data_IF_571814705278
#
_entry.id   IF_571814705278
#
_cell.length_a   1.000
_cell.length_b   1.000
_cell.length_c   1.000
_cell.angle_alpha   90.00
_cell.angle_beta   90.00
_cell.angle_gamma   90.00
#
_symmetry.space_group_name_H-M   'P 1'
#
loop_
_entity.id
_entity.type
_entity.pdbx_description
1 polymer ?
#
# COMPACT_ATOMS: atom_id res chain seq x y z
N UNK A 1 -4.33 7.45 -21.87
CA UNK A 1 -3.03 8.17 -21.66
C UNK A 1 -1.63 7.76 -20.66
N UNK A 2 -2.02 6.79 -19.49
CA UNK A 2 -1.42 6.42 -18.96
C UNK A 2 -0.34 5.42 -19.38
N UNK A 3 -0.50 4.47 -20.38
CA UNK A 3 0.44 3.58 -21.41
C UNK A 3 1.38 4.88 -21.74
N UNK A 4 0.73 5.43 -23.29
CA UNK A 4 1.04 6.37 -23.77
C UNK A 4 2.22 6.99 -23.20
N UNK A 5 2.08 7.55 -21.65
CA UNK A 5 3.05 8.33 -20.85
C UNK A 5 4.16 7.50 -20.39
N UNK A 6 3.60 6.00 -20.51
CA UNK A 6 4.98 4.96 -20.20
C UNK A 6 5.53 5.29 -20.74
N UNK A 7 4.94 5.29 -22.28
CA UNK A 7 6.64 4.80 -23.53
C UNK A 7 6.98 5.91 -23.13
N UNK A 8 6.73 6.97 -23.42
CA UNK A 8 6.98 8.21 -23.22
C UNK A 8 8.09 8.42 -22.83
N UNK A 9 7.90 8.16 -20.99
CA UNK A 9 9.21 7.93 -20.43
C UNK A 9 10.29 6.67 -20.53
N UNK A 10 9.36 5.62 -21.03
CA UNK A 10 10.71 4.55 -20.96
C UNK A 10 11.68 4.86 -22.09
N UNK A 11 11.17 5.23 -23.60
CA UNK A 11 12.31 5.78 -24.03
C UNK A 11 13.50 7.02 -23.75
N UNK A 12 13.25 7.44 -22.46
CA UNK A 12 14.15 8.46 -22.75
C UNK A 12 14.97 7.87 -20.65
N UNK A 13 14.01 6.98 -20.34
CA UNK A 13 14.33 6.29 -19.05
C UNK A 13 16.09 5.57 -19.14
N UNK A 14 17.08 6.22 -18.31
CA UNK A 14 18.09 5.06 -18.28
C UNK A 14 17.88 3.39 -17.75
N UNK A 15 18.79 2.76 -18.86
CA UNK A 15 18.82 1.01 -18.38
C UNK A 15 19.54 1.20 -16.87
N UNK A 16 20.20 2.28 -16.90
CA UNK A 16 21.24 1.85 -15.09
C UNK A 16 20.42 2.12 -14.08
N UNK A 17 19.27 3.62 -14.37
CA UNK A 17 18.39 3.42 -13.23
C UNK A 17 17.46 2.46 -12.50
N UNK A 18 16.96 1.71 -14.34
CA UNK A 18 15.84 0.28 -14.32
C UNK A 18 16.86 -0.50 -13.42
N UNK A 19 18.11 -0.44 -13.11
CA UNK A 19 18.68 -1.67 -12.49
C UNK A 19 19.13 -1.71 -11.42
N UNK A 20 18.56 -0.20 -11.14
CA UNK A 20 18.69 -0.19 -9.45
C UNK A 20 17.59 -0.68 -8.82
N UNK A 21 16.29 -0.79 -9.42
CA UNK A 21 15.08 -1.40 -8.84
C UNK A 21 15.02 -2.69 -8.04
N UNK A 22 14.69 -2.22 -6.65
CA UNK A 22 15.05 -3.50 -5.89
C UNK A 22 13.88 -4.52 -6.51
N UNK A 23 13.19 -4.56 -6.68
CA UNK A 23 12.34 -5.76 -7.63
C UNK A 23 13.18 -6.51 -8.65
N UNK A 24 13.87 -5.85 -9.87
CA UNK A 24 14.95 -6.03 -10.48
C UNK A 24 16.08 -6.93 -9.90
N UNK A 25 16.68 -6.40 -8.56
CA UNK A 25 17.68 -6.62 -7.75
C UNK A 25 17.34 -8.14 -7.66
N UNK A 26 16.08 -8.37 -6.73
CA UNK A 26 15.40 -8.90 -5.84
C UNK A 26 15.95 -10.73 -7.05
N UNK A 27 15.16 -10.41 -7.76
CA UNK A 27 14.94 -11.34 -8.92
C UNK A 27 16.53 -11.72 -9.32
N UNK A 28 17.24 -10.78 -9.91
CA UNK A 28 19.19 -11.15 -10.39
C UNK A 28 19.17 -12.03 -8.89
N UNK A 29 19.19 -11.60 -7.66
CA UNK A 29 19.79 -12.09 -6.76
C UNK A 29 19.31 -14.12 -6.40
N UNK A 30 18.14 -14.05 -6.60
CA UNK A 30 17.56 -15.00 -6.29
C UNK A 30 17.79 -15.92 -7.88
N UNK A 31 17.92 -15.64 -8.66
CA UNK A 31 18.70 -16.65 -9.72
C UNK A 31 20.09 -16.48 -9.57
N UNK A 32 20.91 -16.66 -9.19
CA UNK A 32 22.57 -16.41 -8.68
C UNK A 32 22.68 -17.41 -7.87
N UNK A 33 21.84 -17.20 -6.88
CA UNK A 33 21.48 -17.79 -5.46
C UNK A 33 21.32 -19.32 -5.79
N UNK A 34 20.12 -19.39 -6.86
CA UNK A 34 19.64 -20.93 -7.08
C UNK A 34 20.31 -21.49 -8.54
N UNK A 35 21.85 -20.33 -8.59
CA UNK A 35 22.90 -20.96 -9.20
C UNK A 35 22.63 -21.17 -10.71
N UNK A 36 21.80 -20.34 -11.65
CA UNK A 36 21.49 -20.09 -12.98
C UNK A 36 22.51 -19.28 -13.57
N UNK A 37 23.14 -19.73 -14.83
CA UNK A 37 23.71 -19.15 -15.55
C UNK A 37 23.58 -18.01 -16.04
N UNK A 38 21.71 -17.57 -16.46
CA UNK A 38 21.20 -16.41 -16.50
C UNK A 38 20.74 -15.49 -15.41
N UNK A 39 21.61 -14.49 -15.12
CA UNK A 39 20.41 -13.81 -13.84
C UNK A 39 19.82 -13.37 -14.67
N UNK A 40 19.24 -12.92 -15.88
CA UNK A 40 17.73 -12.52 -15.90
C UNK A 40 17.03 -13.36 -16.21
N UNK A 41 17.11 -14.63 -16.07
CA UNK A 41 16.15 -15.94 -16.35
C UNK A 41 14.62 -15.18 -15.91
N UNK A 42 14.38 -15.63 -16.46
CA UNK A 42 12.23 -15.74 -16.03
C UNK A 42 12.10 -14.11 -15.78
N UNK A 43 12.84 -13.27 -15.49
CA UNK A 43 12.19 -11.70 -15.35
C UNK A 43 11.77 -11.28 -16.81
N UNK A 44 10.43 -10.84 -16.88
CA UNK A 44 9.65 -10.19 -17.62
C UNK A 44 10.09 -9.07 -17.37
N UNK A 45 9.75 -8.56 -19.30
CA UNK A 45 9.78 -6.63 -19.65
C UNK A 45 8.78 -6.11 -18.47
N UNK A 46 8.21 -6.70 -18.24
CA UNK A 46 6.69 -5.96 -17.09
C UNK A 46 7.40 -6.27 -15.60
N UNK A 47 8.07 -6.67 -15.18
CA UNK A 47 8.54 -7.03 -13.81
C UNK A 47 9.69 -5.91 -13.73
N UNK A 48 10.56 -5.56 -14.63
CA UNK A 48 11.89 -4.53 -15.30
C UNK A 48 11.49 -3.39 -15.31
N UNK A 49 10.06 -2.91 -15.47
CA UNK A 49 9.66 -1.53 -16.32
C UNK A 49 8.94 -1.16 -15.63
N UNK A 50 7.79 -2.20 -15.18
CA UNK A 50 7.00 -1.57 -14.01
C UNK A 50 7.14 -0.45 -13.12
N UNK A 51 8.17 0.30 -12.29
CA UNK A 51 8.56 1.44 -11.90
C UNK A 51 7.91 2.56 -13.11
N UNK A 52 8.34 2.62 -14.13
CA UNK A 52 7.91 3.59 -15.28
C UNK A 52 6.62 3.80 -15.84
N UNK A 53 5.70 2.85 -15.15
CA UNK A 53 4.21 2.62 -15.32
C UNK A 53 3.69 3.62 -14.05
N UNK A 54 4.72 2.89 -12.82
CA UNK A 54 4.05 3.42 -11.19
C UNK A 54 4.56 5.20 -11.55
N UNK A 55 5.55 5.59 -12.06
CA UNK A 55 6.01 6.68 -12.32
C UNK A 55 4.83 7.88 -12.70
N UNK A 56 4.26 7.13 -14.65
CA UNK A 56 3.30 7.63 -15.29
C UNK A 56 1.98 7.85 -14.66
N UNK A 57 1.58 7.15 -13.43
CA UNK A 57 0.65 6.96 -12.54
C UNK A 57 0.42 8.24 -12.21
N UNK A 58 1.86 8.65 -11.05
CA UNK A 58 2.14 9.52 -10.61
C UNK A 58 2.21 11.13 -11.18
N UNK A 59 2.88 10.69 -11.60
CA UNK A 59 3.49 11.93 -13.20
C UNK A 59 1.86 12.63 -14.07
N UNK A 60 1.21 11.89 -14.03
CA UNK A 60 0.07 11.96 -14.97
C UNK A 60 -0.92 13.17 -14.62
N UNK A 61 -0.96 12.67 -12.78
CA UNK A 61 -2.02 13.51 -11.94
C UNK A 61 -1.37 14.48 -11.03
N UNK A 62 -0.02 15.14 -11.34
CA UNK A 62 0.85 16.29 -10.99
C UNK A 62 1.14 16.22 -9.55
N UNK A 63 0.70 15.09 -9.21
CA UNK A 63 0.89 14.61 -7.73
C UNK A 63 2.36 15.28 -6.99
N UNK A 64 2.16 15.85 -5.71
CA UNK A 64 3.38 16.64 -5.58
C UNK A 64 4.04 15.99 -4.40
N UNK A 65 2.79 15.57 -3.58
CA UNK A 65 3.12 14.45 -2.90
C UNK A 65 2.45 13.15 -2.79
N UNK A 66 3.19 11.90 -2.02
CA UNK A 66 2.80 10.18 -2.70
C UNK A 66 2.90 9.80 -0.94
N UNK A 67 1.76 9.56 -0.18
CA UNK A 67 2.16 8.31 0.61
C UNK A 67 1.91 7.26 -0.02
N UNK A 68 3.08 6.97 1.13
CA UNK A 68 3.74 5.94 0.77
C UNK A 68 4.07 4.86 1.25
N UNK A 69 4.20 3.63 1.78
CA UNK A 69 5.45 2.90 3.07
C UNK A 69 6.50 2.57 2.60
N UNK A 70 7.29 2.58 3.84
CA UNK A 70 9.01 2.50 3.46
C UNK A 70 9.45 1.28 2.26
N UNK A 71 8.72 0.63 1.97
CA UNK A 71 8.97 -0.66 0.76
C UNK A 71 8.64 0.62 -0.60
N UNK A 72 8.44 1.32 -0.70
CA UNK A 72 7.51 1.80 -1.89
C UNK A 72 8.26 3.36 -1.92
N UNK A 73 9.42 3.54 -1.50
CA UNK A 73 10.02 4.92 -1.22
C UNK A 73 11.02 5.54 -2.40
N UNK A 74 11.73 4.79 -2.88
CA UNK A 74 12.35 3.99 -4.18
C UNK A 74 11.60 4.23 -5.54
N UNK A 75 10.08 3.75 -5.47
CA UNK A 75 9.53 3.78 -6.44
C UNK A 75 9.07 5.37 -6.76
N UNK A 76 9.00 6.34 -5.71
CA UNK A 76 8.72 7.73 -5.76
C UNK A 76 9.86 8.32 -6.59
N UNK A 77 11.08 8.17 -5.71
CA UNK A 77 12.40 8.68 -5.67
C UNK A 77 12.90 8.39 -7.13
N UNK A 78 12.42 7.02 -8.05
CA UNK A 78 12.54 7.05 -9.64
C UNK A 78 11.62 7.67 -10.32
N UNK A 79 10.60 7.71 -10.12
CA UNK A 79 9.55 8.35 -9.96
C UNK A 79 10.26 10.56 -10.53
N UNK A 80 10.75 10.34 -9.43
CA UNK A 80 11.35 11.95 -9.25
C UNK A 80 12.85 12.06 -10.33
N UNK A 81 13.39 10.95 -10.28
CA UNK A 81 14.43 11.03 -11.50
C UNK A 81 13.93 10.96 -12.99
N UNK A 82 13.20 10.21 -13.06
CA UNK A 82 12.62 10.09 -14.43
C UNK A 82 11.79 11.68 -14.62
N UNK A 83 11.16 12.22 -14.24
CA UNK A 83 10.55 13.60 -14.25
C UNK A 83 11.44 15.21 -14.53
N UNK A 84 12.46 14.09 -13.76
CA UNK A 84 13.16 15.61 -13.47
C UNK A 84 14.55 15.54 -14.98
N UNK A 85 14.55 14.38 -15.51
CA UNK A 85 15.39 13.97 -16.63
C UNK A 85 14.55 14.50 -17.78
N UNK A 86 13.04 14.25 -17.48
CA UNK A 86 12.24 14.81 -18.52
C UNK A 86 12.15 16.06 -18.90
N UNK A 87 12.05 16.97 -17.19
CA UNK A 87 12.13 18.63 -17.34
C UNK A 87 13.29 19.18 -17.82
N UNK A 88 14.71 18.54 -17.82
CA UNK A 88 15.73 18.94 -18.38
C UNK A 88 15.97 18.93 -20.09
N UNK A 89 15.59 17.96 -20.58
CA UNK A 89 15.08 17.86 -22.25
C UNK A 89 14.50 18.75 -22.80
N UNK A 90 12.78 18.83 -21.56
CA UNK A 90 11.65 19.36 -22.62
C UNK A 90 11.05 20.49 -22.20
N UNK A 91 12.11 20.86 -21.06
CA UNK A 91 11.23 21.80 -20.33
C UNK A 91 10.59 21.60 -19.08
N UNK A 92 9.94 22.45 -17.99
CA UNK A 92 9.44 22.01 -17.07
C UNK A 92 8.11 21.94 -17.05
N UNK A 93 7.56 20.92 -17.61
CA UNK A 93 6.59 20.19 -17.69
C UNK A 93 5.69 19.29 -16.46
N UNK A 94 6.76 18.38 -16.28
CA UNK A 94 6.29 17.53 -15.10
C UNK A 94 6.56 17.62 -13.88
N UNK A 95 5.63 17.69 -12.81
CA UNK A 95 5.65 18.10 -11.16
C UNK A 95 6.70 16.92 -10.97
N UNK A 96 7.59 17.43 -10.03
CA UNK A 96 8.40 16.28 -9.25
C UNK A 96 8.06 15.64 -7.96
N UNK A 97 7.71 14.59 -7.68
CA UNK A 97 6.72 14.09 -6.98
C UNK A 97 7.42 13.79 -5.64
N UNK A 98 7.20 14.02 -3.96
CA UNK A 98 7.92 13.94 -3.19
C UNK A 98 7.48 12.48 -2.21
N UNK A 99 8.05 11.65 -1.60
CA UNK A 99 6.97 10.52 -0.78
C UNK A 99 6.80 10.95 0.51
N UNK A 100 5.69 10.76 1.02
CA UNK A 100 5.43 10.72 2.41
C UNK A 100 5.45 9.49 3.10
N UNK A 101 5.97 9.45 4.23
CA UNK A 101 6.52 8.27 4.84
C UNK A 101 5.89 8.35 6.49
N UNK A 102 4.53 7.71 6.83
CA UNK A 102 4.18 7.52 8.02
C UNK A 102 4.69 7.26 8.67
N UNK A 103 5.84 7.30 9.61
CA UNK A 103 6.79 6.32 10.74
C UNK A 103 5.72 5.81 11.83
N UNK A 104 4.25 6.09 11.59
CA UNK A 104 2.89 5.44 12.63
C UNK A 104 2.63 4.14 12.25
N UNK A 105 2.88 3.54 10.63
CA UNK A 105 2.52 2.70 10.13
C UNK A 105 3.17 1.27 10.51
N UNK A 106 3.31 0.84 11.59
CA UNK A 106 3.68 -0.15 12.28
C UNK A 106 3.72 -1.63 11.49
N UNK A 107 4.28 -2.13 11.16
CA UNK A 107 4.02 -3.66 11.10
C UNK A 107 3.03 -4.64 12.08
N UNK A 108 2.22 -4.66 11.49
CA UNK A 108 1.38 -5.48 12.15
C UNK A 108 1.19 -7.00 12.53
N UNK A 109 1.40 -7.50 13.91
CA UNK A 109 1.43 -8.62 13.60
C UNK A 109 0.14 -9.39 13.28
N UNK A 110 0.27 -11.01 12.80
CA UNK A 110 -0.61 -11.48 12.89
C UNK A 110 -1.00 -12.26 13.50
N UNK A 111 -2.01 -13.59 13.40
CA UNK A 111 -2.60 -14.45 14.80
C UNK A 111 -1.82 -15.35 15.07
N UNK A 112 -0.61 -15.25 14.62
CA UNK A 112 0.18 -15.86 15.06
C UNK A 112 1.60 -15.22 15.47
N UNK A 113 1.42 -13.70 15.75
CA UNK A 113 2.32 -13.03 16.35
C UNK A 113 3.53 -12.86 15.59
N UNK A 114 3.61 -13.34 14.15
CA UNK A 114 4.64 -12.91 13.11
C UNK A 114 3.92 -11.65 12.14
N UNK A 115 5.05 -10.99 11.24
CA UNK A 115 4.31 -10.30 10.11
C UNK A 115 2.89 -10.80 9.96
N UNK A 116 1.90 -9.99 9.78
CA UNK A 116 0.61 -9.96 8.89
C UNK A 116 0.68 -10.26 7.67
N UNK A 117 0.93 -11.57 6.90
CA UNK A 117 0.99 -11.85 5.49
C UNK A 117 0.09 -12.89 4.99
N UNK A 118 -0.61 -12.41 3.97
CA UNK A 118 -1.55 -13.69 3.16
C UNK A 118 -0.20 -15.10 2.94
N UNK A 119 0.40 -15.06 2.63
CA UNK A 119 1.81 -16.32 2.35
C UNK A 119 1.77 -16.90 4.16
N UNK A 120 1.76 -16.16 5.00
CA UNK A 120 1.75 -16.76 6.22
C UNK A 120 0.22 -17.60 6.51
N UNK A 121 -0.77 -17.06 5.69
CA UNK A 121 -2.43 -17.34 6.09
C UNK A 121 -2.62 -16.63 7.87
N UNK A 122 -1.81 -15.99 7.72
CA UNK A 122 -2.65 -15.05 9.99
C UNK A 122 -3.26 -13.94 10.01
N UNK A 123 -3.59 -13.79 8.23
CA UNK A 123 -4.63 -12.48 8.29
C UNK A 123 -5.98 -12.09 9.01
N UNK A 124 -6.10 -10.89 9.38
CA UNK A 124 -7.60 -10.53 9.85
C UNK A 124 -7.99 -9.92 8.75
N UNK A 125 -8.92 -10.56 7.86
CA UNK A 125 -9.76 -9.87 6.88
C UNK A 125 -10.64 -8.60 7.44
N UNK A 126 -10.62 -7.63 7.02
CA UNK A 126 -11.26 -6.57 7.92
C UNK A 126 -12.65 -6.31 7.42
N UNK A 127 -13.23 -6.35 6.98
CA UNK A 127 -14.70 -6.78 6.18
C UNK A 127 -15.12 -8.42 6.59
N UNK A 128 -14.60 -9.58 7.11
CA UNK A 128 -15.08 -10.35 7.33
C UNK A 128 -16.32 -10.48 8.14
N UNK A 129 -17.08 -11.44 7.58
CA UNK A 129 -19.01 -11.43 8.28
C UNK A 129 -18.30 -11.27 10.01
N UNK A 130 -19.00 -10.78 10.78
CA UNK A 130 -18.69 -10.40 12.41
C UNK A 130 -18.42 -11.80 13.09
N UNK A 131 -19.04 -12.78 13.09
CA UNK A 131 -18.94 -14.15 13.28
C UNK A 131 -17.19 -14.56 12.99
N UNK A 132 -17.18 -14.53 12.36
CA UNK A 132 -15.87 -14.78 11.64
C UNK A 132 -14.48 -13.96 11.98
N UNK A 133 -14.92 -12.68 12.08
CA UNK A 133 -13.90 -11.50 12.53
C UNK A 133 -13.78 -12.07 13.91
N UNK A 134 -14.79 -11.78 14.84
CA UNK A 134 -15.07 -12.55 16.37
C UNK A 134 -14.20 -13.69 16.91
N UNK A 135 -14.29 -14.77 15.57
CA UNK A 135 -13.29 -15.77 16.10
C UNK A 135 -11.80 -15.80 16.03
N UNK A 136 -11.08 -15.13 14.60
CA UNK A 136 -10.03 -14.47 14.45
C UNK A 136 -9.48 -13.96 15.41
N UNK A 137 -10.49 -12.66 16.28
CA UNK A 137 -9.36 -12.13 17.24
C UNK A 137 -9.24 -13.05 18.64
N UNK A 138 -10.40 -13.58 18.93
CA UNK A 138 -9.87 -15.09 19.72
C UNK A 138 -8.93 -16.03 19.73
N UNK A 139 -8.88 -16.19 17.99
CA UNK A 139 -7.40 -16.80 18.22
C UNK A 139 -6.19 -16.16 18.18
N UNK A 140 -6.25 -15.01 17.50
CA UNK A 140 -4.74 -14.19 18.35
C UNK A 140 -3.97 -14.62 19.44
N UNK A 141 -2.72 -15.56 19.30
CA UNK A 141 -2.11 -16.08 20.14
C UNK A 141 -1.40 -14.91 21.54
N UNK A 142 -1.67 -15.32 22.53
CA UNK A 142 -1.29 -14.83 24.19
C UNK A 142 -0.11 -15.67 24.87
N UNK A 143 0.26 -14.68 25.35
CA UNK A 143 1.17 -15.91 26.40
C UNK A 143 0.21 -16.84 27.61
N UNK A 144 0.66 -17.59 29.00
CA UNK A 144 -0.04 -17.43 29.89
C UNK A 144 -0.07 -16.96 30.88
N UNK A 145 0.39 -15.76 31.47
CA UNK A 145 0.27 -14.93 32.51
C UNK A 145 -1.72 -14.95 32.95
N UNK A 146 -1.61 -14.88 34.09
CA UNK A 146 -2.99 -15.49 35.08
C UNK A 146 -3.99 -13.85 34.89
N UNK A 147 -5.35 -14.36 35.40
CA UNK A 147 -5.75 -13.20 35.50
C UNK A 147 -5.54 -12.71 36.40
N UNK A 148 -5.11 -10.77 37.00
CA UNK A 148 -5.02 -9.93 37.86
C UNK A 148 -3.60 -10.33 37.98
N UNK A 149 -2.46 -10.67 37.30
CA UNK A 149 -0.89 -10.58 37.11
C UNK A 149 -0.88 -9.29 35.95
N UNK A 150 -0.16 -8.22 36.05
CA UNK A 150 0.33 -7.04 35.03
C UNK A 150 1.16 -7.91 33.84
N UNK A 151 0.55 -7.30 32.64
CA UNK A 151 0.98 -7.91 31.71
C UNK A 151 1.63 -6.66 31.10
N UNK A 152 2.63 -6.94 30.14
CA UNK A 152 3.58 -5.90 28.96
C UNK A 152 2.69 -5.80 27.79
N UNK A 153 2.72 -4.41 27.23
CA UNK A 153 2.13 -4.14 26.01
C UNK A 153 2.89 -4.24 24.79
N UNK A 154 4.66 -4.10 25.28
CA UNK A 154 5.80 -4.45 24.50
C UNK A 154 5.50 -5.78 23.59
N UNK A 155 5.23 -5.83 22.40
CA UNK A 155 5.33 -7.32 21.60
C UNK A 155 3.55 -8.05 22.03
N UNK A 156 2.59 -7.25 22.12
CA UNK A 156 1.10 -7.53 22.23
C UNK A 156 0.31 -7.06 21.05
N UNK A 157 0.59 -8.74 19.97
CA UNK A 157 -0.23 -8.58 19.44
C UNK A 157 -1.40 -7.17 19.40
N UNK A 158 -2.55 -8.03 20.26
CA UNK A 158 -3.57 -7.45 20.59
C UNK A 158 -3.99 -5.97 20.88
N UNK A 159 -2.72 -5.49 21.51
CA UNK A 159 -2.34 -4.26 21.98
C UNK A 159 -2.08 -3.28 20.64
N UNK A 160 -0.78 -3.84 19.70
CA UNK A 160 -0.62 -3.03 18.83
C UNK A 160 -2.04 -3.22 17.31
N UNK A 161 -2.66 -4.21 17.87
CA UNK A 161 -4.10 -4.04 16.87
C UNK A 161 -4.95 -2.86 17.16
N UNK A 162 -5.29 -3.23 18.79
CA UNK A 162 -6.06 -2.00 19.34
C UNK A 162 -5.31 -0.55 19.13
N UNK A 163 -4.13 0.00 19.12
CA UNK A 163 -3.54 0.97 18.70
C UNK A 163 -3.93 1.28 17.00
N UNK A 164 -3.95 0.28 16.56
CA UNK A 164 -4.12 1.15 15.03
C UNK A 164 -5.36 1.63 14.76
N UNK A 165 -6.24 1.55 15.57
CA UNK A 165 -7.82 2.05 15.43
C UNK A 165 -8.08 3.33 16.69
N UNK A 166 -7.12 2.92 17.87
CA UNK A 166 -7.56 3.98 19.34
C UNK A 166 -6.72 5.41 18.98
N UNK A 167 -7.74 6.13 19.71
CA UNK A 167 -6.85 7.32 19.95
C UNK A 167 -5.96 7.56 21.03
N UNK A 168 -4.90 8.31 21.15
CA UNK A 168 -3.64 8.17 22.53
C UNK A 168 -4.86 8.24 24.07
N UNK A 169 -6.10 8.68 24.24
CA UNK A 169 -6.50 8.77 25.28
C UNK A 169 -7.28 7.03 24.89
N UNK A 170 -7.75 6.60 24.31
CA UNK A 170 -7.96 5.21 24.46
C UNK A 170 -7.13 4.04 24.63
N UNK A 171 -6.16 4.14 23.92
CA UNK A 171 -4.91 3.68 24.15
C UNK A 171 -3.81 3.84 25.79
N UNK A 172 -4.33 4.68 26.29
CA UNK A 172 -4.30 4.89 27.58
C UNK A 172 -4.94 4.05 28.66
N UNK A 173 -6.16 4.09 28.28
CA UNK A 173 -7.23 3.21 29.03
C UNK A 173 -6.95 1.88 28.43
N UNK A 174 -6.99 1.56 27.58
CA UNK A 174 -5.89 -0.01 27.68
C UNK A 174 -4.58 -0.40 28.34
N UNK A 175 -3.56 0.16 28.55
CA UNK A 175 -2.34 0.45 28.89
C UNK A 175 -2.61 0.01 30.62
N UNK A 176 -3.95 0.86 30.78
CA UNK A 176 -4.09 0.55 32.86
C UNK A 176 -4.44 -0.46 32.71
N UNK A 177 -5.53 -1.43 32.02
CA UNK A 177 -6.36 -2.46 31.81
C UNK A 177 -4.99 -3.48 31.72
N UNK A 178 -4.31 -3.57 30.84
CA UNK A 178 -2.93 -4.16 31.45
C UNK A 178 -1.79 -4.75 32.21
N UNK A 179 -1.77 -3.24 32.84
CA UNK A 179 -1.19 -2.86 33.96
C UNK A 179 -1.77 -3.55 35.50
N UNK A 180 -3.51 -3.65 35.62
CA UNK A 180 -4.21 -3.95 36.48
C UNK A 180 -4.68 -5.86 35.68
N UNK A 181 -3.88 -6.19 34.92
CA UNK A 181 -4.06 -7.54 34.95
C UNK A 181 -5.34 -8.19 34.32
N UNK A 182 -5.85 -7.31 33.16
CA UNK A 182 -6.86 -8.02 32.61
C UNK A 182 -6.62 -9.39 32.35
N UNK A 183 -8.04 -9.91 32.17
CA UNK A 183 -7.83 -11.33 31.42
C UNK A 183 -7.72 -11.59 30.05
N UNK A 184 -7.29 -12.57 29.33
CA UNK A 184 -6.96 -12.45 28.08
C UNK A 184 -8.11 -12.97 27.37
N UNK A 185 -9.44 -13.48 27.52
CA UNK A 185 -10.68 -13.42 26.94
C UNK A 185 -10.94 -12.26 27.17
N UNK A 186 -11.20 -11.08 28.20
CA UNK A 186 -11.96 -10.11 27.94
C UNK A 186 -11.29 -9.07 27.07
N UNK A 187 -9.61 -8.83 27.26
CA UNK A 187 -9.38 -8.01 26.67
C UNK A 187 -9.10 -8.44 24.99
N UNK A 188 -9.34 -9.48 24.52
CA UNK A 188 -10.18 -9.92 22.87
C UNK A 188 -11.37 -9.85 22.79
N UNK A 189 -12.09 -9.47 23.96
CA UNK A 189 -13.65 -9.33 23.80
C UNK A 189 -13.49 -8.09 23.44
N UNK A 190 -13.09 -7.02 24.03
CA UNK A 190 -12.71 -5.57 24.04
C UNK A 190 -12.46 -5.45 22.94
N UNK A 191 -11.40 -5.43 22.33
CA UNK A 191 -10.85 -5.92 21.04
C UNK A 191 -11.66 -5.70 19.86
N UNK A 192 -12.67 -7.22 19.98
CA UNK A 192 -13.65 -7.16 18.68
C UNK A 192 -14.72 -6.23 19.01
N UNK A 193 -15.77 -5.89 20.11
CA UNK A 193 -15.97 -5.14 20.24
C UNK A 193 -16.09 -3.51 19.74
N UNK A 194 -14.33 -2.67 20.33
CA UNK A 194 -14.07 -1.53 19.57
C UNK A 194 -13.50 -2.00 18.30
N UNK A 195 -13.00 -2.72 17.46
CA UNK A 195 -12.98 -2.83 15.95
C UNK A 195 -14.14 -2.66 14.77
N UNK A 196 -15.33 -3.64 15.78
CA UNK A 196 -16.64 -3.94 14.89
C UNK A 196 -17.44 -3.12 14.95
N UNK A 197 -17.47 -2.03 15.97
CA UNK A 197 -17.99 -0.67 15.93
C UNK A 197 -17.46 0.27 15.00
N UNK A 198 -16.55 0.15 14.88
CA UNK A 198 -15.42 1.11 14.02
C UNK A 198 -15.70 1.06 12.17
N UNK A 199 -15.95 -0.81 12.18
CA UNK A 199 -16.09 -1.14 11.02
C UNK A 199 -16.82 -1.79 10.23
N UNK A 200 -18.14 -1.87 11.02
CA UNK A 200 -19.14 -2.00 11.19
C UNK A 200 -20.19 -1.64 10.12
N UNK A 201 -20.09 -0.40 10.11
CA UNK A 201 -20.87 0.14 9.16
C UNK A 201 -20.51 0.63 7.59
N UNK A 202 -19.07 -0.04 7.49
CA UNK A 202 -17.92 0.24 6.58
C UNK A 202 -18.47 -1.18 5.67
N UNK A 203 -18.48 -2.30 6.38
CA UNK A 203 -18.41 -4.12 6.28
C UNK A 203 -20.15 -3.88 5.94
N UNK A 204 -20.95 -2.95 6.64
CA UNK A 204 -22.48 -3.02 5.41
C UNK A 204 -22.29 -2.33 4.07
N UNK A 205 -21.91 -1.96 4.00
CA UNK A 205 -21.62 -0.58 2.86
C UNK A 205 -20.82 -1.73 2.01
N UNK A 206 -20.09 -2.63 2.49
CA UNK A 206 -19.33 -3.66 1.72
C UNK A 206 -20.27 -4.30 0.88
N UNK A 207 -20.77 -5.11 2.17
CA UNK A 207 -21.78 -6.37 1.91
C UNK A 207 -22.51 -5.49 0.77
N UNK A 208 -23.14 -4.67 0.51
CA UNK A 208 -24.14 -3.67 -0.34
C UNK A 208 -23.62 -3.54 -1.38
N UNK A 209 -22.11 -3.56 -1.72
CA UNK A 209 -21.25 -3.12 -2.70
C UNK A 209 -21.07 -4.58 -4.12
N UNK A 210 -20.73 -5.39 -2.99
CA UNK A 210 -20.68 -7.04 -3.45
C UNK A 210 -21.87 -7.63 -3.90
N UNK A 211 -22.79 -7.39 -3.15
CA UNK A 211 -24.20 -7.60 -4.01
C UNK A 211 -24.82 -7.12 -5.04
N UNK A 212 -24.48 -6.00 -5.13
CA UNK A 212 -24.76 -5.42 -7.10
C UNK A 212 -23.10 -4.46 -7.12
N UNK A 213 -22.56 -5.71 -7.84
CA UNK A 213 -21.42 -4.89 -8.80
C UNK A 213 -21.72 -3.71 -9.72
N UNK A 214 -23.41 -4.01 -10.41
CA UNK A 214 -23.45 -2.42 -10.99
C UNK A 214 -23.52 -0.79 -10.30
N UNK A 215 -23.42 -0.90 -9.13
CA UNK A 215 -23.21 0.13 -8.42
C UNK A 215 -21.45 0.65 -8.27
N UNK A 216 -20.51 -0.61 -7.71
CA UNK A 216 -19.37 -0.41 -8.49
C UNK A 216 -19.08 0.50 -10.13
N UNK A 217 -19.30 -0.30 -10.96
CA UNK A 217 -19.02 -0.16 -12.31
C UNK A 217 -19.61 1.27 -12.83
N UNK A 218 -20.69 1.87 -12.19
CA UNK A 218 -20.86 3.09 -12.67
C UNK A 218 -20.29 4.25 -11.43
N UNK A 219 -19.30 3.89 -10.30
CA UNK A 219 -18.91 5.03 -10.05
C UNK A 219 -17.33 5.00 -10.54
N UNK A 220 -16.48 3.32 -10.89
CA UNK A 220 -15.57 3.69 -11.70
C UNK A 220 -15.72 4.39 -13.24
N UNK A 221 -16.77 4.11 -13.61
CA UNK A 221 -16.99 5.32 -14.90
C UNK A 221 -16.98 6.14 -14.87
N UNK A 222 -17.71 6.87 -13.51
CA UNK A 222 -17.76 8.34 -13.66
C UNK A 222 -16.52 8.48 -13.11
N UNK A 223 -15.51 8.16 -12.32
CA UNK A 223 -14.10 7.89 -12.10
C UNK A 223 -13.11 8.30 -13.10
N UNK A 224 -13.51 7.61 -14.03
CA UNK A 224 -12.67 7.60 -15.53
C UNK A 224 -12.93 8.67 -16.15
N UNK A 225 -14.31 9.04 -16.45
CA UNK A 225 -14.55 10.61 -16.68
C UNK A 225 -14.03 11.87 -16.34
N UNK A 226 -13.46 11.41 -15.03
CA UNK A 226 -12.99 12.54 -14.43
C UNK A 226 -11.38 12.91 -14.68
N UNK A 227 -10.89 11.11 -15.05
CA UNK A 227 -9.61 11.18 -14.69
C UNK A 227 -8.96 11.55 -16.32
N UNK A 228 -9.60 11.06 -17.09
CA UNK A 228 -9.85 11.60 -18.27
C UNK A 228 -9.81 13.47 -18.75
N UNK A 229 -10.56 13.32 -18.22
CA UNK A 229 -10.95 15.45 -18.11
C UNK A 229 -9.33 15.93 -17.50
N UNK A 230 -8.80 15.39 -16.81
CA UNK A 230 -7.33 15.64 -16.11
C UNK A 230 -6.51 15.65 -17.17
N UNK A 231 -6.39 14.15 -17.40
CA UNK A 231 -5.22 13.41 -17.98
C UNK A 231 -4.60 13.62 -19.74
N UNK A 232 -6.06 13.75 -20.02
CA UNK A 232 -6.17 13.93 -21.63
C UNK A 232 -5.15 15.48 -22.34
N UNK A 233 -5.77 16.72 -21.50
CA UNK A 233 -5.29 17.97 -21.62
C UNK A 233 -3.61 17.81 -21.42
N UNK A 234 -3.07 17.60 -20.30
CA UNK A 234 -1.94 17.27 -19.79
C UNK A 234 -1.18 16.28 -20.40
N UNK A 235 -1.88 15.12 -21.07
CA UNK A 235 -0.84 14.19 -22.23
C UNK A 235 -0.83 15.32 -23.27
N UNK A 236 -1.74 16.11 -23.92
CA UNK A 236 -1.44 16.82 -24.76
C UNK A 236 -0.49 18.06 -24.94
N UNK A 237 0.03 18.71 -23.89
CA UNK A 237 0.61 19.22 -23.43
C UNK A 237 2.28 19.19 -22.73
N UNK A 238 2.46 17.72 -22.35
CA UNK A 238 3.59 16.75 -22.73
C UNK A 238 3.90 16.23 -24.32
N UNK A 239 2.87 15.78 -25.21
CA UNK A 239 2.85 15.41 -26.61
C UNK A 239 3.84 16.94 -27.20
N UNK A 240 3.02 18.16 -26.76
CA UNK A 240 4.03 19.48 -27.61
C UNK A 240 5.01 19.29 -26.95
N UNK A 241 5.19 19.30 -26.17
CA UNK A 241 6.97 19.56 -25.54
C UNK A 241 7.86 18.37 -26.12
N UNK A 242 7.46 17.72 -26.30
CA UNK A 242 8.24 16.19 -26.86
C UNK A 242 7.87 16.52 -28.71
N UNK A 243 7.60 17.42 -29.22
CA UNK A 243 7.58 17.57 -30.64
C UNK A 243 6.38 17.40 -31.25
N UNK A 244 5.25 16.28 -30.51
CA UNK A 244 3.94 15.22 -31.30
C UNK A 244 3.24 16.71 -31.43
N UNK A 245 2.06 16.74 -32.43
CA UNK A 245 1.34 17.32 -32.52
C UNK A 245 0.68 16.89 -33.04
N UNK A 246 -0.46 17.48 -33.31
CA UNK A 246 -1.48 17.12 -34.47
C UNK A 246 -1.58 17.87 -35.83
N UNK A 247 -1.54 16.58 -36.72
CA UNK A 247 -1.79 17.15 -37.58
C UNK A 247 -2.98 17.75 -38.58
N UNK A 248 -3.22 18.57 -38.74
CA UNK A 248 -4.35 19.69 -39.42
C UNK A 248 -4.94 18.79 -40.51
#
# INVERSE_FOLDING_TARGET
EIPELTWILTSMTAKGLMNRAHSYKAAVQSNVESSDRDPDKGITMALYSYPILMAADILMFKATKVPVGRDQKQHVEMARDIAQRFNHHFGYVLVLPEPVIDEHTAVLAGLDGRKMSKSYNNTIPLFAPEKKFRKLIMKIKTNSIEPGEPKEIEGSTLYDIYKAFATSAETAEVEKLYAEGIAWGDIKQRLFEYINDHIGPARNEYDRLIADPGIVEAELEKGAVRAREFAAPYLDEIRSAIGIRKLV
#
